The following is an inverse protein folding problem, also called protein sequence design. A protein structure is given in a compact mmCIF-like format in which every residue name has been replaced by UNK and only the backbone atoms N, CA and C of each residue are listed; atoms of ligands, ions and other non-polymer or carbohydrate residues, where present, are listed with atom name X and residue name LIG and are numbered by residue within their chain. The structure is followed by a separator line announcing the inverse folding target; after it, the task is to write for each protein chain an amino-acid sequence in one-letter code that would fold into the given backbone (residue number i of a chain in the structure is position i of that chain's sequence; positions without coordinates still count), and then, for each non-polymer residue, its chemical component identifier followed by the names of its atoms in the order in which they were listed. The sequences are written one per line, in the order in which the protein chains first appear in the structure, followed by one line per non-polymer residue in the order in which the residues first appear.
data_IF_929715915973
#
_entry.id   IF_929715915973
#
_cell.length_a   1.000
_cell.length_b   1.000
_cell.length_c   1.000
_cell.angle_alpha   90.00
_cell.angle_beta   90.00
_cell.angle_gamma   90.00
#
_symmetry.space_group_name_H-M   'P 1'
#
loop_
_entity.id
_entity.type
_entity.pdbx_description
1 polymer ?
#
# COMPACT_ATOMS: atom_id res chain seq x y z
N UNK A 1 -15.68 12.60 -2.36
CA UNK A 1 -14.49 13.71 -1.56
C UNK A 1 -13.61 12.44 -1.27
N UNK A 2 -12.93 12.41 -0.98
CA UNK A 2 -11.64 11.25 -0.77
C UNK A 2 -11.61 11.57 0.69
N UNK A 3 -12.37 10.77 1.48
CA UNK A 3 -12.31 10.89 3.57
C UNK A 3 -11.21 10.38 4.06
N UNK A 4 -9.97 10.92 4.93
CA UNK A 4 -8.83 10.87 5.13
C UNK A 4 -8.72 10.89 6.65
N UNK A 5 -8.42 9.90 8.10
CA UNK A 5 -7.63 9.96 8.85
C UNK A 5 -6.17 10.20 9.01
N UNK A 6 -5.73 11.08 9.20
CA UNK A 6 -4.38 11.62 9.64
C UNK A 6 -4.04 11.40 10.62
N UNK A 7 -3.07 10.18 10.70
CA UNK A 7 -2.31 10.40 12.82
C UNK A 7 -0.71 10.22 12.33
N UNK A 8 -0.21 11.26 13.31
CA UNK A 8 1.04 11.58 13.51
C UNK A 8 1.16 12.19 15.05
N UNK A 9 2.49 11.58 15.72
CA UNK A 9 2.63 12.38 16.79
C UNK A 9 2.95 13.53 17.19
N UNK A 10 3.79 14.41 16.00
CA UNK A 10 4.19 15.80 16.03
C UNK A 10 2.91 16.68 15.39
N UNK A 11 2.60 17.40 16.28
CA UNK A 11 1.69 18.34 15.85
C UNK A 11 1.59 19.47 14.77
N UNK A 12 2.86 19.79 14.77
CA UNK A 12 3.21 20.76 13.69
C UNK A 12 3.17 20.32 12.44
N UNK A 13 3.79 19.08 12.01
CA UNK A 13 3.25 17.68 11.07
C UNK A 13 1.96 17.62 10.72
N UNK A 14 1.49 17.29 11.46
CA UNK A 14 -0.13 16.69 11.58
C UNK A 14 -0.84 18.13 10.70
N UNK A 15 -0.61 19.26 11.90
CA UNK A 15 -1.46 20.36 11.40
C UNK A 15 -0.85 20.69 9.73
N UNK A 16 0.35 20.89 9.23
CA UNK A 16 0.83 20.95 7.93
C UNK A 16 0.49 20.05 7.05
N UNK A 17 0.36 18.95 7.20
CA UNK A 17 -0.71 17.51 6.04
C UNK A 17 -1.79 18.39 5.82
N UNK A 18 -2.84 18.36 7.01
CA UNK A 18 -3.92 18.69 7.34
C UNK A 18 -4.20 19.89 6.36
N UNK A 19 -3.30 21.24 6.35
CA UNK A 19 -4.31 22.24 5.90
C UNK A 19 -3.64 22.31 4.42
N UNK A 20 -2.93 21.32 4.32
CA UNK A 20 -2.35 21.06 2.41
C UNK A 20 -3.26 19.98 1.70
N UNK A 21 -4.17 19.27 2.61
CA UNK A 21 -4.96 17.90 2.29
C UNK A 21 -6.59 18.95 2.22
N UNK A 22 -6.80 19.65 3.20
CA UNK A 22 -7.91 20.97 2.94
C UNK A 22 -8.04 21.71 2.04
N UNK A 23 -6.84 22.07 1.76
CA UNK A 23 -6.44 23.16 0.29
C UNK A 23 -7.46 22.22 -0.93
N UNK A 24 -7.23 20.92 -1.24
CA UNK A 24 -7.80 20.43 -2.04
C UNK A 24 -9.54 19.83 -1.95
N UNK A 25 -10.69 20.87 -2.72
CA UNK A 25 -11.86 20.77 -2.80
C UNK A 25 -12.31 19.16 -3.02
N UNK A 26 -11.64 17.87 -3.15
CA UNK A 26 -11.61 16.93 -3.51
C UNK A 26 -11.65 15.59 -2.08
N UNK A 27 -10.58 16.48 -1.61
CA UNK A 27 -10.45 15.52 0.01
C UNK A 27 -11.09 16.46 1.59
N UNK A 28 -11.33 15.55 2.22
CA UNK A 28 -12.01 15.83 3.76
C UNK A 28 -10.69 15.23 4.34
N UNK A 29 -10.73 15.62 5.61
CA UNK A 29 -9.64 14.99 6.80
C UNK A 29 -11.21 14.74 7.88
N UNK A 30 -10.97 13.89 7.82
CA UNK A 30 -12.60 12.90 8.76
C UNK A 30 -12.06 12.98 10.46
N UNK A 31 -10.82 12.97 10.99
CA UNK A 31 -10.42 12.74 11.83
C UNK A 31 -8.84 13.24 12.13
N UNK A 32 -7.81 13.48 13.22
CA UNK A 32 -6.38 13.08 13.59
C UNK A 32 -6.41 12.68 15.19
N UNK A 33 -5.46 12.08 14.58
CA UNK A 33 -4.53 10.97 15.63
C UNK A 33 -3.55 11.73 16.43
N UNK A 34 -3.27 11.17 17.61
CA UNK A 34 -1.73 11.50 18.25
C UNK A 34 -0.91 10.21 18.12
N UNK A 35 -1.83 8.93 18.25
CA UNK A 35 -0.84 7.41 18.50
C UNK A 35 -1.98 6.43 17.72
N UNK A 36 -1.72 5.31 17.73
CA UNK A 36 -1.84 4.34 16.49
C UNK A 36 -3.18 3.94 17.52
N UNK A 37 -3.48 4.08 18.43
CA UNK A 37 -4.38 3.09 19.12
C UNK A 37 -5.63 4.37 19.11
N UNK A 38 -5.56 6.02 19.06
CA UNK A 38 -6.34 6.83 18.71
C UNK A 38 -6.62 6.59 17.11
N UNK A 39 -5.52 6.55 16.61
CA UNK A 39 -5.51 6.02 14.80
C UNK A 39 -6.92 5.02 14.37
N UNK A 40 -6.78 3.78 15.35
CA UNK A 40 -7.72 2.76 15.69
C UNK A 40 -9.11 2.76 15.57
N UNK A 41 -9.66 3.74 16.94
CA UNK A 41 -10.72 3.84 17.19
C UNK A 41 -11.39 5.29 16.46
N UNK A 42 -10.38 5.78 15.83
CA UNK A 42 -11.22 6.75 14.89
C UNK A 42 -11.33 6.10 13.40
N UNK A 43 -10.57 5.43 13.25
CA UNK A 43 -10.82 4.13 11.99
C UNK A 43 -12.08 3.72 11.83
N UNK A 44 -12.44 3.03 13.04
CA UNK A 44 -13.68 2.13 13.71
C UNK A 44 -14.73 3.63 13.73
N UNK A 45 -14.79 4.37 14.08
CA UNK A 45 -16.28 5.31 14.16
C UNK A 45 -16.21 6.20 12.68
N UNK A 46 -15.16 6.44 11.93
CA UNK A 46 -15.33 7.30 10.76
C UNK A 46 -14.97 6.68 9.99
N UNK A 47 -14.45 5.17 9.81
CA UNK A 47 -14.84 4.64 8.30
C UNK A 47 -14.42 5.42 7.12
N UNK A 48 -12.97 5.56 7.33
CA UNK A 48 -12.24 6.39 6.18
C UNK A 48 -12.20 6.06 4.83
N UNK A 49 -11.62 6.53 3.95
CA UNK A 49 -11.71 6.30 2.64
C UNK A 49 -10.23 5.46 2.48
N UNK A 50 -8.95 6.67 3.38
CA UNK A 50 -7.64 6.75 4.08
C UNK A 50 -7.03 6.58 5.64
N UNK A 51 -6.52 5.78 5.93
CA UNK A 51 -5.70 6.32 6.42
C UNK A 51 -4.22 6.36 6.88
N UNK A 52 -3.89 7.92 6.69
CA UNK A 52 -2.85 8.04 6.50
C UNK A 52 -2.18 8.20 7.83
N UNK A 53 -1.04 7.11 8.05
CA UNK A 53 -0.26 7.32 9.30
C UNK A 53 1.39 7.07 9.35
N UNK A 54 2.07 8.08 10.76
CA UNK A 54 3.20 8.11 10.83
C UNK A 54 3.40 6.33 11.46
N UNK A 55 4.37 5.70 11.56
CA UNK A 55 5.24 4.32 11.92
C UNK A 55 5.06 4.76 12.92
N UNK A 56 5.88 5.88 13.55
CA UNK A 56 6.63 6.48 14.83
C UNK A 56 5.72 7.04 15.80
N UNK A 57 4.75 6.42 16.65
CA UNK A 57 3.64 7.34 17.19
C UNK A 57 4.52 6.56 18.79
N UNK A 58 3.83 6.95 20.06
CA UNK A 58 3.82 6.77 20.92
C UNK A 58 2.77 5.73 21.63
N UNK A 59 3.07 4.82 22.90
CA UNK A 59 2.31 3.49 22.79
C UNK A 59 1.81 2.45 21.89
N UNK A 60 1.09 2.87 20.96
CA UNK A 60 0.70 1.96 19.89
C UNK A 60 1.48 2.74 18.40
N UNK A 61 2.28 2.29 18.20
CA UNK A 61 2.95 2.24 16.38
C UNK A 61 2.12 2.38 15.36
N UNK A 62 2.38 3.01 14.25
CA UNK A 62 1.40 2.70 13.14
C UNK A 62 1.23 1.36 12.43
N UNK A 63 2.54 0.67 12.43
CA UNK A 63 2.09 -0.96 11.57
C UNK A 63 1.81 -1.54 12.83
N UNK A 64 1.62 -1.80 14.12
CA UNK A 64 0.64 -1.84 14.77
C UNK A 64 -1.05 -1.59 14.55
N UNK A 65 -0.99 -0.03 14.46
CA UNK A 65 -2.34 0.14 13.88
C UNK A 65 -2.55 0.07 12.74
N UNK A 66 -1.79 -0.45 11.54
CA UNK A 66 -2.05 -0.70 10.49
C UNK A 66 -2.72 -2.84 10.71
N UNK A 67 -1.53 -3.47 11.27
CA UNK A 67 -2.68 -5.01 11.35
C UNK A 67 -3.95 -4.62 12.14
N UNK A 68 -4.40 -3.69 12.80
CA UNK A 68 -5.65 -3.49 13.36
C UNK A 68 -6.16 -3.39 12.83
N UNK A 69 -6.67 -2.18 12.17
CA UNK A 69 -6.85 -1.72 10.98
C UNK A 69 -7.30 -3.03 9.81
N UNK A 70 -6.42 -3.33 9.51
CA UNK A 70 -6.76 -4.43 8.10
C UNK A 70 -7.46 -5.72 8.78
N UNK A 71 -6.82 -6.13 9.57
CA UNK A 71 -7.58 -7.23 10.51
C UNK A 71 -8.99 -7.20 10.75
N UNK A 72 -9.63 -5.81 11.11
CA UNK A 72 -11.26 -5.63 11.21
C UNK A 72 -11.92 -5.49 9.53
N UNK A 73 -12.70 -6.50 9.60
CA UNK A 73 -13.51 -6.98 8.54
C UNK A 73 -14.36 -5.61 8.53
N UNK A 74 -14.84 -4.90 9.44
CA UNK A 74 -15.45 -3.67 9.43
C UNK A 74 -14.77 -2.57 8.90
N UNK A 75 -13.79 -2.43 8.71
CA UNK A 75 -12.73 -1.39 7.87
C UNK A 75 -12.09 -1.94 6.76
N UNK A 76 -12.54 -3.37 6.46
CA UNK A 76 -11.98 -3.99 5.23
C UNK A 76 -11.99 -3.00 3.89
N UNK A 77 -12.95 -1.48 3.80
CA UNK A 77 -12.48 -0.89 2.46
C UNK A 77 -11.61 0.30 3.03
N UNK A 78 -11.14 0.36 4.02
CA UNK A 78 -9.95 1.13 4.30
C UNK A 78 -8.57 1.00 4.05
N UNK A 79 -8.19 2.27 2.77
CA UNK A 79 -6.73 1.90 2.94
C UNK A 79 -5.78 2.43 3.63
N UNK A 80 -4.98 1.80 3.95
CA UNK A 80 -3.66 2.12 5.14
C UNK A 80 -2.53 2.74 4.44
N UNK A 81 -1.90 3.99 4.46
CA UNK A 81 -0.36 4.67 3.48
C UNK A 81 -0.39 4.67 4.67
N UNK A 82 1.25 4.67 4.85
CA UNK A 82 2.12 5.23 5.69
C UNK A 82 2.66 6.09 4.97
N UNK A 83 3.00 7.15 6.33
CA UNK A 83 4.05 8.66 5.85
C UNK A 83 4.94 8.81 7.03
N UNK A 84 6.38 8.66 6.82
CA UNK A 84 7.06 8.57 8.19
C UNK A 84 8.51 9.53 7.13
N UNK A 85 9.28 9.62 8.04
CA UNK A 85 10.59 10.21 7.78
C UNK A 85 11.68 8.92 7.59
N UNK A 86 11.38 7.98 8.02
CA UNK A 86 12.45 6.49 7.78
C UNK A 86 12.58 5.64 6.74
N UNK A 87 13.23 6.18 5.55
CA UNK A 87 13.12 5.56 4.65
C UNK A 87 13.76 4.31 4.30
N UNK A 88 13.98 3.83 6.00
CA UNK A 88 14.63 2.57 6.14
C UNK A 88 13.82 1.03 5.19
N UNK A 89 14.48 0.11 4.62
CA UNK A 89 14.07 -0.90 4.14
C UNK A 89 12.70 -1.71 5.34
N UNK A 90 13.52 -2.02 5.95
CA UNK A 90 12.57 -2.60 7.38
C UNK A 90 11.17 -2.36 7.39
N UNK A 91 11.53 -0.86 7.36
CA UNK A 91 10.28 -0.26 7.45
C UNK A 91 9.06 -0.40 6.48
N UNK A 92 9.65 -0.27 5.33
CA UNK A 92 8.64 -0.41 4.19
C UNK A 92 8.04 -1.94 3.87
N UNK A 93 9.11 -2.75 4.38
CA UNK A 93 8.42 -4.40 4.74
C UNK A 93 7.40 -4.46 5.50
N UNK A 94 7.98 -4.16 7.00
CA UNK A 94 7.17 -4.07 7.82
C UNK A 94 5.81 -3.54 7.73
N UNK A 95 5.41 -2.86 7.05
CA UNK A 95 4.36 -1.42 6.31
C UNK A 95 3.40 -2.43 5.63
N UNK A 96 4.24 -2.93 4.56
CA UNK A 96 3.38 -3.60 3.80
C UNK A 96 2.93 -5.07 4.23
N UNK A 97 3.59 -5.65 4.85
CA UNK A 97 3.18 -7.21 5.60
C UNK A 97 2.08 -6.68 6.64
N UNK A 98 1.86 -5.81 7.06
CA UNK A 98 0.98 -5.35 8.02
C UNK A 98 -0.68 -5.12 7.13
N UNK A 99 0.01 -4.73 5.85
CA UNK A 99 -0.63 -5.05 4.91
C UNK A 99 -1.74 -3.54 4.61
N UNK A 100 -0.34 -2.38 4.72
CA UNK A 100 -0.64 -0.76 4.22
C UNK A 100 -0.71 -1.43 2.34
N UNK A 101 -1.33 -0.39 1.95
CA UNK A 101 -1.71 -0.25 0.62
C UNK A 101 -0.53 0.92 -0.31
N UNK A 102 0.01 1.60 0.26
CA UNK A 102 0.78 2.38 0.43
C UNK A 102 2.01 3.00 1.46
N UNK A 103 3.37 3.34 0.89
CA UNK A 103 3.94 3.51 1.80
C UNK A 103 4.81 5.11 0.81
N UNK A 104 4.94 6.64 2.09
CA UNK A 104 5.14 7.65 1.24
C UNK A 104 6.09 8.32 2.75
N UNK A 105 7.19 9.20 1.88
CA UNK A 105 8.15 9.77 3.17
C UNK A 105 7.79 11.24 3.13
N UNK A 106 7.82 11.42 4.25
CA UNK A 106 7.39 13.07 4.99
C UNK A 106 7.82 14.18 4.12
N UNK A 107 9.35 13.61 3.26
CA UNK A 107 10.05 14.93 2.50
C UNK A 107 9.58 14.25 0.82
N UNK A 108 8.43 13.76 0.82
CA UNK A 108 7.61 13.89 -0.63
C UNK A 108 6.68 15.25 -0.88
N UNK A 109 7.04 15.78 -2.29
CA UNK A 109 6.75 16.79 -2.58
C UNK A 109 5.11 17.22 -1.99
N UNK A 110 4.71 17.86 -1.99
CA UNK A 110 3.09 18.14 -1.29
C UNK A 110 2.09 17.58 -3.01
N UNK A 111 2.70 18.03 -4.18
CA UNK A 111 1.95 17.57 -5.18
C UNK A 111 1.69 15.87 -5.32
N UNK A 112 3.26 15.72 -5.18
CA UNK A 112 2.92 13.92 -5.25
C UNK A 112 2.20 13.22 -4.29
N UNK A 113 2.62 14.37 -2.66
CA UNK A 113 1.30 13.02 -1.47
C UNK A 113 0.08 13.35 -1.89
N UNK A 114 -0.65 14.55 -2.72
CA UNK A 114 -1.89 14.52 -3.14
C UNK A 114 -2.25 13.52 -4.36
N UNK A 115 -1.61 13.06 -4.94
CA UNK A 115 -1.27 12.69 -6.00
C UNK A 115 -1.57 11.13 -5.89
N UNK A 116 -0.30 10.95 -4.71
CA UNK A 116 -0.11 9.55 -4.41
C UNK A 116 -1.60 8.85 -3.49
N UNK A 117 -2.46 9.63 -2.94
CA UNK A 117 -3.59 9.52 -2.14
C UNK A 117 -4.46 9.32 -3.08
N UNK A 118 -4.69 10.05 -4.38
CA UNK A 118 -5.76 9.55 -5.60
C UNK A 118 -5.37 8.40 -6.39
N UNK A 119 -4.00 7.83 -6.46
CA UNK A 119 -3.71 6.57 -6.80
C UNK A 119 -4.21 5.73 -6.14
N UNK A 120 -4.30 5.60 -5.20
CA UNK A 120 -4.29 4.76 -3.83
C UNK A 120 -6.03 4.45 -3.83
N UNK A 121 -6.94 5.66 -3.79
CA UNK A 121 -7.97 5.39 -4.16
C UNK A 121 -8.99 4.74 -5.12
N UNK A 122 -7.95 5.09 -6.76
CA UNK A 122 -8.35 4.08 -7.40
C UNK A 122 -7.46 2.03 -7.58
N UNK A 123 -7.67 1.95 -7.15
CA UNK A 123 -6.55 0.67 -6.64
C UNK A 123 -5.57 0.27 -6.89
N UNK A 124 -4.91 1.50 -7.32
CA UNK A 124 -3.69 1.20 -8.04
C UNK A 124 -2.56 1.23 -6.53
N UNK A 125 -1.21 1.02 -6.61
CA UNK A 125 -0.47 0.46 -6.10
C UNK A 125 0.80 2.10 -5.74
N UNK A 126 0.71 2.34 -4.55
CA UNK A 126 1.53 3.35 -4.54
C UNK A 126 3.11 2.95 -3.90
N UNK A 127 3.96 1.69 -5.29
CA UNK A 127 5.19 1.61 -4.53
C UNK A 127 5.81 2.75 -5.86
N UNK A 128 6.84 3.78 -5.28
CA UNK A 128 7.23 4.24 -6.32
C UNK A 128 8.27 3.11 -6.77
N UNK A 129 8.76 3.65 -7.97
CA UNK A 129 9.79 2.56 -7.99
C UNK A 129 10.98 2.19 -7.84
N UNK A 130 11.53 3.36 -6.86
CA UNK A 130 12.57 3.35 -5.73
C UNK A 130 12.69 2.01 -4.99
N UNK A 131 10.72 3.10 -4.14
CA UNK A 131 10.40 0.98 -3.04
C UNK A 131 10.38 0.30 -3.54
N UNK A 132 9.61 0.05 -4.66
CA UNK A 132 9.64 -1.34 -5.37
C UNK A 132 10.80 -2.06 -5.59
N UNK A 133 12.06 -0.75 -5.71
CA UNK A 133 13.72 -1.55 -5.96
C UNK A 133 13.83 -1.94 -5.01
N UNK A 134 13.94 -1.20 -3.90
CA UNK A 134 14.44 -1.49 -2.20
C UNK A 134 13.58 -3.12 -1.96
N UNK A 135 12.12 -3.08 -1.73
CA UNK A 135 11.64 -4.07 -1.74
C UNK A 135 12.32 -4.98 -2.24
N UNK A 136 12.48 -5.04 -3.76
CA UNK A 136 13.23 -6.62 -4.40
C UNK A 136 14.26 -6.54 -3.36
N UNK A 137 15.31 -5.95 -3.82
CA UNK A 137 16.86 -6.03 -3.11
C UNK A 137 16.54 -7.07 -1.61
N UNK A 138 15.70 -6.64 -0.85
CA UNK A 138 15.67 -7.33 0.82
C UNK A 138 14.68 -8.74 0.58
N UNK A 139 13.74 -9.13 0.07
CA UNK A 139 13.38 -10.55 -0.72
C UNK A 139 14.58 -10.90 -1.07
N UNK A 140 15.43 -10.67 -1.56
CA UNK A 140 16.77 -11.76 -2.13
C UNK A 140 17.55 -12.53 -1.33
N UNK A 141 17.01 -11.01 0.08
CA UNK A 141 18.06 -11.85 1.46
C UNK A 141 16.99 -12.98 2.08
N UNK A 142 16.09 -12.98 1.95
CA UNK A 142 15.45 -13.95 2.55
C UNK A 142 14.77 -15.34 1.79
N UNK A 143 15.31 -16.40 2.90
CA UNK A 143 14.23 -17.48 1.67
C UNK A 143 12.56 -17.90 1.73
N UNK A 144 12.38 -18.09 0.43
CA UNK A 144 10.60 -17.76 0.34
C UNK A 144 9.93 -18.78 1.62
N UNK A 145 9.00 -18.38 2.38
CA UNK A 145 8.24 -18.93 3.01
C UNK A 145 7.28 -20.07 2.49
N UNK A 146 7.29 -21.02 3.38
CA UNK A 146 6.59 -22.29 2.59
C UNK A 146 5.38 -21.83 2.59
N UNK A 147 4.92 -21.56 3.53
CA UNK A 147 3.29 -21.23 3.35
C UNK A 147 2.32 -20.25 2.63
N UNK A 148 3.25 -19.45 1.91
CA UNK A 148 2.56 -18.80 0.67
C UNK A 148 2.61 -19.39 -0.78
N UNK A 149 2.72 -21.34 -1.20
CA UNK A 149 3.08 -21.47 -1.89
C UNK A 149 1.35 -21.74 -2.61
N UNK A 150 0.67 -22.03 -1.73
CA UNK A 150 -0.87 -22.44 -1.88
C UNK A 150 -2.26 -21.54 -2.74
N UNK A 151 -1.18 -20.21 -2.70
CA UNK A 151 -2.01 -19.19 -3.96
C UNK A 151 -1.97 -19.42 -4.98
N UNK A 152 -0.95 -20.03 -5.98
CA UNK A 152 -0.33 -19.76 -7.13
C UNK A 152 -1.30 -20.85 -7.68
N UNK A 153 -1.83 -21.74 -7.71
CA UNK A 153 -2.28 -22.82 -8.65
C UNK A 153 -4.03 -22.08 -8.37
N UNK A 154 -4.54 -21.02 -7.91
CA UNK A 154 -5.42 -20.76 -8.15
C UNK A 154 -5.18 -19.86 -9.49
N UNK A 155 -4.01 -19.29 -9.48
CA UNK A 155 -4.15 -18.25 -11.00
C UNK A 155 -4.23 -18.80 -12.09
N UNK A 156 -4.36 -18.48 -13.21
CA UNK A 156 -4.41 -18.81 -14.78
C UNK A 156 -2.59 -18.45 -14.94
N UNK A 157 -2.04 -19.28 -15.91
CA UNK A 157 -0.96 -18.56 -16.32
C UNK A 157 -1.20 -17.48 -17.06
N UNK A 158 -1.96 -16.59 -17.29
CA UNK A 158 -2.33 -15.57 -17.62
C UNK A 158 -2.06 -13.94 -16.95
N UNK A 159 -2.67 -14.68 -15.35
CA UNK A 159 -2.61 -13.96 -14.52
C UNK A 159 -1.49 -14.19 -13.44
N UNK A 160 -0.60 -15.01 -13.94
CA UNK A 160 0.57 -15.17 -13.20
C UNK A 160 1.58 -14.32 -13.52
N UNK A 161 1.49 -14.52 -15.14
CA UNK A 161 2.62 -13.28 -15.76
C UNK A 161 1.82 -12.01 -15.55
N UNK A 162 0.53 -11.76 -15.43
CA UNK A 162 0.19 -10.50 -14.67
C UNK A 162 0.83 -10.09 -13.38
N UNK A 163 0.82 -10.93 -12.72
CA UNK A 163 1.42 -10.91 -11.10
C UNK A 163 2.81 -10.50 -11.07
N UNK A 164 3.55 -11.41 -12.07
CA UNK A 164 4.89 -11.12 -12.59
C UNK A 164 5.12 -9.64 -12.56
N UNK A 165 5.02 -9.10 -13.57
CA UNK A 165 4.88 -7.92 -13.95
C UNK A 165 4.64 -6.82 -13.23
N UNK A 166 2.84 -6.64 -12.42
CA UNK A 166 2.96 -5.70 -11.56
C UNK A 166 4.38 -6.37 -10.21
N UNK A 167 4.55 -7.21 -9.73
CA UNK A 167 5.89 -7.75 -9.06
C UNK A 167 6.94 -6.54 -9.70
N UNK A 168 7.51 -6.25 -10.84
CA UNK A 168 8.49 -5.71 -11.34
C UNK A 168 7.91 -4.12 -11.40
N UNK A 169 6.95 -3.59 -11.04
CA UNK A 169 6.59 -2.50 -10.86
C UNK A 169 5.59 -1.74 -12.15
N UNK A 170 5.34 -2.36 -13.11
CA UNK A 170 4.52 -2.26 -14.29
C UNK A 170 3.59 -1.60 -13.82
N UNK A 171 2.69 -0.23 -14.67
CA UNK A 171 1.73 0.15 -14.79
C UNK A 171 0.60 -0.86 -15.22
N UNK A 172 -0.72 -0.36 -15.67
CA UNK A 172 -1.80 -1.20 -16.53
C UNK A 172 -1.67 -1.23 -17.49
N UNK A 173 -0.59 0.03 -18.67
CA UNK A 173 -0.27 0.19 -19.60
C UNK A 173 0.95 -0.33 -20.03
N UNK A 174 1.93 -0.52 -19.31
CA UNK A 174 3.02 -0.97 -19.42
C UNK A 174 2.62 -2.58 -19.93
N UNK A 175 2.12 -2.88 -18.39
CA UNK A 175 1.52 -4.68 -18.74
C UNK A 175 0.85 -4.64 -19.94
N UNK A 176 -0.18 -3.94 -20.43
CA UNK A 176 -0.75 -4.00 -21.68
C UNK A 176 -0.27 -4.15 -22.77
N UNK A 177 1.26 -3.32 -23.40
CA UNK A 177 2.14 -2.84 -24.01
C UNK A 177 3.00 -4.30 -23.77
N UNK A 178 3.41 -4.50 -22.80
CA UNK A 178 4.15 -6.35 -22.54
C UNK A 178 3.82 -7.21 -23.27
N UNK A 179 1.92 -7.28 -23.01
CA UNK A 179 1.38 -8.76 -22.65
C UNK A 179 0.28 -8.40 -24.42
N UNK A 180 0.78 -7.50 -25.11
CA UNK A 180 -0.50 -6.88 -26.15
C UNK A 180 -1.36 -7.39 -25.82
N UNK A 181 -1.93 -6.64 -25.27
CA UNK A 181 -3.43 -6.49 -24.47
C UNK A 181 -4.10 -4.89 -24.19
N UNK A 182 -5.75 -4.61 -24.48
CA UNK A 182 -5.97 -3.30 -24.09
C UNK A 182 -5.04 -2.75 -22.35
N UNK A 183 -5.35 -1.76 -22.02
CA UNK A 183 -4.98 -1.01 -20.55
C UNK A 183 -6.19 -1.97 -19.49
N UNK A 184 -7.61 -1.94 -20.57
CA UNK A 184 -8.80 -2.25 -19.55
C UNK A 184 -8.99 -4.23 -19.46
N UNK A 185 -8.04 -4.51 -20.37
CA UNK A 185 -7.73 -5.99 -20.00
C UNK A 185 -6.77 -6.27 -19.59
N UNK A 186 -6.27 -5.35 -19.14
CA UNK A 186 -4.23 -5.91 -18.15
C UNK A 186 -4.92 -5.74 -16.86
N UNK A 187 -5.78 -4.25 -16.46
CA UNK A 187 -6.74 -4.38 -15.32
C UNK A 187 -7.54 -5.26 -14.76
N UNK A 188 -8.55 -5.89 -15.79
CA UNK A 188 -9.24 -7.09 -15.59
C UNK A 188 -8.57 -8.12 -14.91
N UNK A 189 -7.13 -7.95 -15.14
CA UNK A 189 -6.12 -9.50 -14.88
C UNK A 189 -5.91 -9.43 -13.56
N UNK A 190 -4.94 -7.90 -13.40
CA UNK A 190 -4.80 -7.60 -12.33
C UNK A 190 -6.25 -7.66 -10.82
N UNK A 191 -7.03 -6.93 -11.77
CA UNK A 191 -8.32 -7.15 -10.39
C UNK A 191 -8.66 -8.67 -10.12
N UNK A 192 -8.99 -9.63 -11.32
CA UNK A 192 -9.21 -10.95 -10.85
C UNK A 192 -7.82 -11.92 -10.15
N UNK A 193 -6.76 -11.46 -10.25
CA UNK A 193 -5.84 -11.77 -9.59
C UNK A 193 -5.58 -11.52 -8.03
N UNK A 194 -5.64 -10.15 -7.64
CA UNK A 194 -6.41 -9.80 -5.94
C UNK A 194 -7.45 -10.47 -5.83
N UNK A 195 -8.37 -10.77 -6.49
CA UNK A 195 -9.62 -11.23 -5.91
C UNK A 195 -9.33 -12.70 -5.82
N UNK A 196 -8.73 -13.32 -6.93
CA UNK A 196 -8.34 -14.97 -6.13
C UNK A 196 -7.30 -15.21 -5.44
N UNK A 197 -6.74 -14.18 -4.82
CA UNK A 197 -5.09 -14.05 -3.68
C UNK A 197 -5.57 -13.54 -2.57
N UNK A 198 -6.87 -13.26 -2.73
CA UNK A 198 -7.57 -12.02 -1.47
C UNK A 198 -6.34 -11.08 -1.21
N UNK A 199 -6.00 -10.64 -2.25
CA UNK A 199 -5.52 -9.39 -2.05
C UNK A 199 -6.18 -8.17 -1.64
N UNK A 200 -5.70 -7.24 -1.06
CA UNK A 200 -6.86 -5.74 -0.96
C UNK A 200 -6.48 -4.87 -1.89
N UNK A 201 -5.57 -5.09 -2.49
CA UNK A 201 -4.88 -3.94 -3.40
C UNK A 201 -3.41 -4.62 -4.12
N UNK A 202 -2.99 -3.72 -5.16
CA UNK A 202 -1.84 -3.89 -5.60
C UNK A 202 -0.26 -4.11 -4.99
N UNK A 203 -0.35 -3.65 -3.59
CA UNK A 203 0.67 -3.76 -2.99
C UNK A 203 0.65 -5.08 -2.24
N UNK A 204 -0.31 -5.46 -2.46
CA UNK A 204 -0.32 -7.14 -1.81
C UNK A 204 0.30 -7.84 -2.79
N UNK A 205 -0.28 -7.75 -4.23
CA UNK A 205 -0.14 -8.60 -5.03
C UNK A 205 1.52 -9.34 -5.24
N UNK A 206 2.55 -7.96 -4.83
CA UNK A 206 3.73 -8.09 -5.13
C UNK A 206 4.55 -8.44 -3.80
N UNK A 207 3.80 -8.23 -2.84
CA UNK A 207 4.27 -9.05 -1.66
C UNK A 207 4.12 -10.81 -1.91
N UNK A 208 3.09 -11.09 -2.23
CA UNK A 208 2.47 -12.18 -2.21
C UNK A 208 3.38 -13.03 -3.91
N UNK A 209 3.72 -12.03 -4.72
CA UNK A 209 4.70 -12.71 -5.60
C UNK A 209 6.19 -13.07 -5.48
N UNK A 210 6.90 -12.29 -4.11
CA UNK A 210 8.17 -12.58 -3.78
C UNK A 210 7.76 -13.44 -2.70
N UNK A 211 7.08 -13.41 -2.39
CA UNK A 211 6.64 -14.30 -1.08
C UNK A 211 6.67 -15.65 -1.07
N UNK A 212 6.19 -15.74 -2.45
CA UNK A 212 6.17 -17.56 -3.52
C UNK A 212 7.33 -17.71 -4.16
N UNK A 213 7.56 -17.12 -4.35
CA UNK A 213 9.00 -17.09 -5.31
C UNK A 213 8.56 -17.03 -6.95
N UNK A 214 7.67 -16.60 -7.15
CA UNK A 214 7.15 -16.18 -8.82
C UNK A 214 7.82 -15.44 -9.28
N UNK A 215 8.62 -14.68 -8.65
CA UNK A 215 9.58 -13.25 -9.01
C UNK A 215 11.02 -13.63 -8.11
N UNK A 216 11.86 -13.92 -8.68
CA UNK A 216 12.99 -13.76 -8.30
C UNK A 216 13.92 -12.56 -8.49
N UNK A 217 14.39 -12.06 -7.15
CA UNK A 217 15.25 -10.64 -7.65
C UNK A 217 16.74 -10.79 -8.82
N UNK A 218 16.48 -10.07 -9.50
CA UNK A 218 17.40 -9.56 -10.25
C UNK A 218 18.48 -9.71 -9.69
N UNK A 219 19.88 -10.76 -9.72
CA UNK A 219 20.73 -10.07 -9.65
C UNK A 219 21.49 -9.65 -10.53
N UNK A 220 22.22 -8.36 -9.31
CA UNK A 220 22.81 -6.56 -10.02
C UNK A 220 24.47 -7.56 -10.51
#
# INVERSE_FOLDING_TARGET
MIRILLADDQPLIRSGIRALLEAEDDIEVVGEAADGREAVALAAEHRPDIALLDIQMPGTDGLEATRQIVADEALASVRVVILTNFGLDEYIFAALRAGASGFLLKDTQPAELLQALRVVMRGDSLLSPAVTRRLISEFVARPPDKVAATGMEMLTPREREVVALVAHGLSNDEIAEALVLSPTTAKTHVSRAMMKLGARDRAQLVVFAYQTGLVAPRSA
#
